data_IF_735376739094
#
_entry.id   IF_735376739094
#
_cell.length_a   1.000
_cell.length_b   1.000
_cell.length_c   1.000
_cell.angle_alpha   90.00
_cell.angle_beta   90.00
_cell.angle_gamma   90.00
#
_symmetry.space_group_name_H-M   'P 1'
#
loop_
_entity.id
_entity.type
_entity.pdbx_description
1 polymer ?
#
# COMPACT_ATOMS: atom_id res chain seq x y z
N UNK A 1 32.88 8.93 -21.20
CA UNK A 1 32.20 8.88 -21.96
C UNK A 1 30.95 9.10 -21.58
N UNK A 2 30.05 10.18 -21.31
CA UNK A 2 28.44 10.50 -20.82
C UNK A 2 27.70 9.65 -20.99
N UNK A 3 26.80 9.06 -20.21
CA UNK A 3 25.87 7.59 -19.84
C UNK A 3 24.72 8.56 -20.82
N UNK A 4 24.54 7.11 -21.66
CA UNK A 4 22.95 7.54 -21.71
C UNK A 4 21.52 7.38 -21.38
N UNK A 5 20.87 8.73 -20.86
CA UNK A 5 19.57 8.71 -20.38
C UNK A 5 18.52 8.47 -20.96
N UNK A 6 17.50 7.70 -19.90
CA UNK A 6 16.43 7.85 -20.29
C UNK A 6 15.01 8.97 -20.34
N UNK A 7 14.45 8.74 -20.97
CA UNK A 7 13.55 10.26 -21.33
C UNK A 7 13.19 11.19 -19.43
N UNK A 8 13.54 10.13 -18.50
CA UNK A 8 12.84 10.53 -17.46
C UNK A 8 14.10 11.63 -16.92
N UNK A 9 15.44 11.04 -16.94
CA UNK A 9 16.66 11.46 -16.84
C UNK A 9 16.63 12.68 -17.38
N UNK A 10 16.50 12.10 -18.41
CA UNK A 10 16.85 13.97 -19.24
C UNK A 10 15.86 14.97 -18.92
N UNK A 11 14.49 14.99 -18.79
CA UNK A 11 13.48 15.99 -18.35
C UNK A 11 14.42 16.58 -16.89
N UNK A 12 15.06 15.55 -15.79
CA UNK A 12 15.09 15.87 -14.86
C UNK A 12 16.45 16.88 -14.76
N UNK A 13 17.27 16.45 -15.28
CA UNK A 13 18.94 17.78 -16.03
C UNK A 13 18.36 18.50 -16.50
N UNK A 14 17.49 18.97 -17.56
CA UNK A 14 16.82 19.73 -17.99
C UNK A 14 15.80 20.80 -16.72
N UNK A 15 15.33 20.19 -16.29
CA UNK A 15 14.84 21.13 -15.07
C UNK A 15 15.37 21.26 -13.74
N UNK A 16 16.77 20.52 -13.62
CA UNK A 16 17.45 20.66 -12.36
C UNK A 16 17.53 21.92 -11.68
N UNK A 17 17.51 23.26 -12.58
CA UNK A 17 17.90 24.57 -12.29
C UNK A 17 16.70 25.26 -11.42
N UNK A 18 15.08 24.42 -11.78
CA UNK A 18 14.27 24.95 -10.57
C UNK A 18 14.12 24.43 -9.64
N UNK A 19 14.77 23.20 -8.93
CA UNK A 19 14.38 22.61 -7.92
C UNK A 19 15.74 23.55 -6.67
N UNK A 20 15.18 23.89 -5.53
CA UNK A 20 15.79 24.81 -4.58
C UNK A 20 15.67 23.63 -3.77
N UNK A 21 17.27 23.53 -2.77
CA UNK A 21 17.62 22.55 -2.07
C UNK A 21 16.29 23.18 -0.68
N UNK A 22 15.98 22.02 -0.20
CA UNK A 22 14.67 22.40 1.21
C UNK A 22 15.75 22.67 2.12
N UNK A 23 15.26 23.91 3.09
CA UNK A 23 15.90 24.11 4.30
C UNK A 23 15.93 23.17 5.39
N UNK A 24 17.35 22.96 6.05
CA UNK A 24 17.80 21.76 6.83
C UNK A 24 16.70 21.53 7.81
N UNK A 25 15.93 22.79 8.28
CA UNK A 25 14.65 22.39 9.35
C UNK A 25 13.92 21.88 8.62
N UNK A 26 12.88 22.27 7.24
CA UNK A 26 11.46 21.48 6.48
C UNK A 26 12.50 19.95 5.84
N UNK A 27 14.01 20.00 5.73
CA UNK A 27 14.20 18.39 5.48
C UNK A 27 13.73 17.87 6.99
N UNK A 28 14.22 18.07 8.25
CA UNK A 28 14.24 17.35 9.11
C UNK A 28 12.57 17.34 9.58
N UNK A 29 11.64 17.89 9.45
CA UNK A 29 10.82 17.69 9.88
C UNK A 29 10.19 16.55 8.63
N UNK A 30 10.55 16.95 7.39
CA UNK A 30 9.87 15.55 6.52
C UNK A 30 10.45 14.29 7.10
N UNK A 31 11.41 14.12 7.12
CA UNK A 31 12.09 12.62 7.35
C UNK A 31 11.13 12.25 8.54
N UNK A 32 11.11 13.17 9.64
CA UNK A 32 10.23 12.67 11.04
C UNK A 32 9.14 11.93 10.81
N UNK A 33 8.11 12.96 9.85
CA UNK A 33 7.18 12.56 9.23
C UNK A 33 7.11 11.22 8.91
N UNK A 34 7.90 11.25 7.88
CA UNK A 34 8.51 9.46 7.32
C UNK A 34 8.57 8.23 8.14
N UNK A 35 9.77 9.00 9.05
CA UNK A 35 10.06 7.73 10.31
C UNK A 35 9.01 7.38 11.03
N UNK A 36 7.84 8.42 10.99
CA UNK A 36 6.99 8.32 12.39
C UNK A 36 5.48 7.25 11.42
N UNK A 37 5.96 7.52 10.27
CA UNK A 37 4.68 6.47 9.47
C UNK A 37 5.53 5.03 9.25
N UNK A 38 6.83 5.12 8.89
CA UNK A 38 7.29 4.08 8.83
C UNK A 38 7.51 2.68 9.43
N UNK A 39 7.06 3.53 10.83
CA UNK A 39 7.35 2.48 12.51
C UNK A 39 6.28 1.48 12.51
N UNK A 40 6.72 0.31 12.53
CA UNK A 40 6.52 -1.04 12.52
C UNK A 40 6.13 -1.60 13.70
N UNK A 41 4.99 -2.37 13.81
CA UNK A 41 5.04 -3.02 15.31
C UNK A 41 4.88 -4.56 14.98
N UNK A 42 5.46 -5.63 15.59
CA UNK A 42 5.16 -7.17 15.10
C UNK A 42 4.20 -7.74 16.05
N UNK A 43 3.45 -7.87 15.86
CA UNK A 43 2.09 -8.79 16.66
C UNK A 43 2.45 -10.35 16.21
N UNK A 44 2.18 -11.13 17.70
CA UNK A 44 2.08 -12.73 17.31
C UNK A 44 0.54 -13.04 17.56
N UNK A 45 0.06 -13.97 16.52
CA UNK A 45 -1.15 -14.13 15.89
C UNK A 45 -1.26 -15.66 16.00
N UNK A 46 -2.62 -15.95 16.99
CA UNK A 46 -2.52 -17.71 16.28
C UNK A 46 -3.80 -17.59 15.72
N UNK A 47 -3.98 -18.51 14.65
CA UNK A 47 -4.63 -19.11 12.97
C UNK A 47 -5.02 -20.41 13.26
N UNK A 48 -6.08 -20.50 13.12
CA UNK A 48 -6.41 -22.19 13.18
C UNK A 48 -5.28 -22.62 11.33
N UNK A 49 -5.07 -23.77 11.42
CA UNK A 49 -4.55 -24.28 10.49
C UNK A 49 -5.48 -23.89 9.02
N UNK A 50 -6.42 -24.24 8.71
CA UNK A 50 -7.27 -24.19 7.81
C UNK A 50 -7.68 -22.43 7.44
N UNK A 51 -7.04 -21.79 8.05
CA UNK A 51 -7.50 -20.68 7.89
C UNK A 51 -6.25 -19.77 7.35
N UNK A 52 -5.00 -20.29 7.33
CA UNK A 52 -4.00 -19.82 7.26
C UNK A 52 -3.53 -20.47 6.00
N UNK A 53 -3.60 -21.86 5.73
CA UNK A 53 -4.11 -22.26 4.57
C UNK A 53 -4.31 -21.33 3.52
N UNK A 54 -5.71 -21.49 3.37
CA UNK A 54 -6.79 -20.11 2.91
C UNK A 54 -6.60 -19.26 2.53
N UNK A 55 -5.91 -18.29 3.69
CA UNK A 55 -5.12 -17.02 3.50
C UNK A 55 -3.93 -17.25 2.26
N UNK A 56 -3.51 -18.30 2.63
CA UNK A 56 -2.22 -18.42 1.84
C UNK A 56 -2.84 -18.56 0.03
N UNK A 57 -3.09 -19.64 -0.19
CA UNK A 57 -4.17 -19.81 -1.38
C UNK A 57 -4.56 -18.26 -1.69
N UNK A 58 -5.67 -17.54 -1.15
CA UNK A 58 -5.54 -16.45 -1.30
C UNK A 58 -4.57 -15.07 -1.80
N UNK A 59 -3.82 -15.17 -1.72
CA UNK A 59 -2.68 -13.98 -1.26
C UNK A 59 -1.95 -14.58 -2.34
N UNK A 60 -1.64 -15.94 -2.69
CA UNK A 60 -1.08 -16.33 -3.71
C UNK A 60 -1.74 -16.30 -5.67
N UNK A 61 -3.17 -16.53 -5.48
CA UNK A 61 -3.98 -15.99 -6.28
C UNK A 61 -3.80 -14.46 -6.64
N UNK A 62 -3.44 -13.27 -5.72
CA UNK A 62 -3.14 -12.14 -5.92
C UNK A 62 -1.77 -11.55 -6.17
N UNK A 63 -1.07 -13.05 -6.24
CA UNK A 63 0.54 -12.72 -6.48
C UNK A 63 1.22 -11.93 -5.21
N UNK A 64 0.92 -12.32 -3.69
CA UNK A 64 1.25 -11.33 -3.20
C UNK A 64 1.62 -12.50 -1.25
N UNK A 65 2.78 -11.59 -1.15
CA UNK A 65 2.98 -12.89 0.34
C UNK A 65 2.01 -12.97 1.43
N UNK A 66 1.17 -14.11 2.05
CA UNK A 66 0.23 -13.85 2.92
C UNK A 66 0.21 -12.92 3.87
N UNK A 67 1.26 -12.74 4.17
CA UNK A 67 1.38 -11.31 5.57
C UNK A 67 1.19 -10.29 4.71
N UNK A 68 1.46 -9.87 3.56
CA UNK A 68 1.52 -8.24 2.99
C UNK A 68 -0.20 -8.31 2.53
N UNK A 69 -0.94 -9.08 2.36
CA UNK A 69 -2.59 -9.66 2.36
C UNK A 69 -3.40 -9.07 3.91
N UNK A 70 -2.31 -10.21 4.58
CA UNK A 70 -2.89 -9.97 6.16
C UNK A 70 -2.61 -8.63 6.54
N UNK A 71 -1.86 -7.61 6.50
CA UNK A 71 -1.25 -6.21 6.71
C UNK A 71 -2.32 -5.63 6.18
N UNK A 72 -2.81 -5.63 4.59
CA UNK A 72 -3.51 -5.04 3.92
C UNK A 72 -5.11 -4.88 4.32
N UNK A 73 -5.46 -6.04 4.84
CA UNK A 73 -6.56 -6.54 5.71
C UNK A 73 -6.77 -5.56 6.68
N UNK A 74 -5.86 -6.06 7.25
CA UNK A 74 -6.14 -5.17 9.15
C UNK A 74 -6.17 -3.40 8.41
N UNK A 75 -5.36 -3.01 7.43
CA UNK A 75 -5.30 -1.47 7.47
C UNK A 75 -6.84 -1.45 6.39
N UNK A 76 -7.11 -1.85 6.12
CA UNK A 76 -8.68 -1.74 5.33
C UNK A 76 -9.68 -2.03 6.62
N UNK A 77 -9.81 -2.45 7.06
CA UNK A 77 -10.66 -2.90 8.50
C UNK A 77 -10.47 -1.56 9.24
N UNK A 78 -9.41 -0.79 9.69
CA UNK A 78 -9.30 0.17 10.54
C UNK A 78 -9.14 1.18 9.68
N UNK A 79 -9.70 0.98 8.17
CA UNK A 79 -10.06 2.78 7.63
C UNK A 79 -10.98 2.45 7.09
N UNK A 80 -12.12 1.54 7.18
CA UNK A 80 -13.76 1.66 6.96
C UNK A 80 -13.45 1.23 5.20
N UNK A 81 -12.45 0.62 4.80
CA UNK A 81 -12.38 0.23 3.61
C UNK A 81 -12.47 -1.29 3.29
N UNK A 82 -12.75 -1.57 4.12
CA UNK A 82 -13.03 -3.34 3.79
C UNK A 82 -14.41 -3.24 3.35
N UNK A 83 -14.67 -3.40 2.04
CA UNK A 83 -16.42 -3.89 1.95
C UNK A 83 -16.49 -5.37 1.71
N UNK A 84 -17.47 -6.06 2.24
CA UNK A 84 -17.99 -7.09 2.00
C UNK A 84 -18.59 -7.61 0.30
N UNK A 85 -17.64 -8.03 -0.54
CA UNK A 85 -18.25 -7.77 -1.81
C UNK A 85 -19.74 -9.07 -2.02
N UNK A 86 -20.18 -9.85 -1.01
CA UNK A 86 -21.35 -10.48 -0.89
C UNK A 86 -22.36 -9.29 -0.98
N UNK A 87 -22.16 -8.37 0.25
CA UNK A 87 -23.20 -7.75 0.61
C UNK A 87 -23.50 -6.34 -0.66
N UNK A 88 -22.52 -5.86 -1.32
CA UNK A 88 -22.80 -5.38 -2.52
C UNK A 88 -23.51 -5.93 -3.54
N UNK A 89 -23.05 -7.09 -3.65
CA UNK A 89 -24.14 -8.14 -5.11
C UNK A 89 -25.48 -8.38 -4.57
N UNK A 90 -25.35 -8.38 -3.05
CA UNK A 90 -27.14 -8.64 -2.81
C UNK A 90 -28.11 -7.56 -3.10
N UNK A 91 -27.34 -6.01 -2.92
CA UNK A 91 -28.06 -4.76 -3.33
C UNK A 91 -28.12 -4.77 -4.36
N UNK A 92 -27.00 -5.15 -5.52
CA UNK A 92 -27.52 -5.03 -6.64
C UNK A 92 -28.44 -5.87 -7.34
N UNK A 93 -28.61 -7.10 -6.85
CA UNK A 93 -29.62 -8.20 -7.03
C UNK A 93 -31.09 -7.19 -6.51
N UNK A 94 -31.58 -6.58 -4.99
CA UNK A 94 -32.50 -6.22 -4.57
C UNK A 94 -32.86 -4.84 -6.16
N UNK A 95 -31.46 -3.81 -6.51
CA UNK A 95 -32.23 -3.14 -7.17
C UNK A 95 -32.29 -3.31 -8.53
N UNK A 96 -32.19 -4.16 -8.92
CA UNK A 96 -32.43 -5.11 -10.41
C UNK A 96 -33.80 -5.50 -9.99
N UNK A 97 -34.49 -6.40 -9.26
CA UNK A 97 -35.73 -6.68 -8.71
C UNK A 97 -36.65 -5.16 -8.49
N UNK A 98 -36.02 -4.32 -8.21
CA UNK A 98 -37.12 -3.05 -8.15
C UNK A 98 -37.47 -2.51 -9.69
#
# INVERSE_FOLDING_TARGET
MKPKLDKYESEMEDNIAQFSPVSKSKKASIEKIIDKANEKRSISLRLKSNDLEQLKRKADLEGLPYQTLLSSIVHKFVTDQLVDQKSILKSLEILKAS
#
